data_IF_052130558627
#
_entry.id   IF_052130558627
#
_cell.length_a   1.000
_cell.length_b   1.000
_cell.length_c   1.000
_cell.angle_alpha   90.00
_cell.angle_beta   90.00
_cell.angle_gamma   90.00
#
_symmetry.space_group_name_H-M   'P 1'
#
loop_
_entity.id
_entity.type
_entity.pdbx_description
1 polymer ?
#
# COMPACT_ATOMS: atom_id res chain seq x y z
N UNK A 1 20.47 -20.76 26.82
CA UNK A 1 20.50 -21.80 25.95
C UNK A 1 19.20 -21.32 25.29
N UNK A 2 19.18 -20.14 24.90
CA UNK A 2 17.79 -19.63 23.97
C UNK A 2 17.79 -20.41 22.97
N UNK A 3 16.58 -20.59 22.40
CA UNK A 3 16.25 -21.45 21.17
C UNK A 3 15.62 -20.51 20.05
N UNK A 4 16.88 -20.54 19.17
CA UNK A 4 16.86 -19.68 17.79
C UNK A 4 15.56 -20.49 16.80
N UNK A 5 14.25 -20.06 17.14
CA UNK A 5 12.96 -20.44 16.73
C UNK A 5 12.42 -20.02 16.07
N UNK A 6 12.64 -18.65 15.14
CA UNK A 6 12.33 -18.01 14.05
C UNK A 6 12.32 -18.84 13.21
N UNK A 7 11.68 -19.85 12.67
CA UNK A 7 11.49 -20.21 11.34
C UNK A 7 11.46 -19.20 10.25
N UNK A 8 12.76 -18.76 9.79
CA UNK A 8 12.57 -18.05 8.67
C UNK A 8 11.58 -18.07 7.93
N UNK A 9 10.36 -17.30 7.72
CA UNK A 9 9.59 -17.40 6.72
C UNK A 9 9.88 -17.06 5.14
N UNK A 10 10.14 -18.29 4.89
CA UNK A 10 10.68 -18.51 3.41
C UNK A 10 10.30 -17.57 1.93
N UNK A 11 10.07 -16.64 1.78
CA UNK A 11 9.86 -15.78 0.92
C UNK A 11 9.39 -17.16 -0.63
N UNK A 12 8.29 -17.48 -0.79
CA UNK A 12 8.13 -18.48 -1.69
C UNK A 12 8.38 -17.85 -3.26
N UNK A 13 8.65 -17.19 -3.71
CA UNK A 13 9.40 -16.64 -4.97
C UNK A 13 10.56 -16.41 -5.37
N UNK A 14 11.35 -16.13 -6.22
CA UNK A 14 12.70 -15.97 -6.58
C UNK A 14 13.43 -15.04 -5.27
N UNK A 15 14.73 -15.24 -5.01
CA UNK A 15 15.70 -14.55 -3.66
C UNK A 15 15.59 -12.78 -4.40
N UNK A 16 15.40 -11.63 -3.77
CA UNK A 16 15.36 -10.73 -3.54
C UNK A 16 14.77 -9.73 -4.56
N UNK A 17 13.23 -10.48 -5.02
CA UNK A 17 12.27 -9.49 -5.10
C UNK A 17 11.17 -9.38 -4.20
N UNK A 18 11.09 -9.99 -2.70
CA UNK A 18 10.97 -8.94 -1.95
C UNK A 18 12.06 -9.03 -0.53
N UNK A 19 12.40 -8.19 0.15
CA UNK A 19 13.13 -8.40 1.01
C UNK A 19 12.91 -8.92 2.13
N UNK A 20 13.43 -10.08 3.22
CA UNK A 20 12.86 -10.53 4.02
C UNK A 20 13.38 -9.57 5.36
N UNK A 21 12.68 -9.56 6.51
CA UNK A 21 13.31 -9.12 7.69
C UNK A 21 14.43 -9.27 7.84
N UNK A 22 15.40 -8.51 8.58
CA UNK A 22 16.89 -8.83 9.22
C UNK A 22 16.86 -9.61 10.17
N UNK A 23 15.83 -9.74 11.16
CA UNK A 23 16.06 -9.91 12.17
C UNK A 23 16.76 -8.89 13.47
N UNK A 24 17.27 -8.29 12.81
CA UNK A 24 17.78 -7.21 13.65
C UNK A 24 17.46 -5.86 13.77
N UNK A 25 17.28 -4.94 15.09
CA UNK A 25 17.06 -3.88 15.75
C UNK A 25 16.76 -2.83 14.71
N UNK A 26 17.48 -2.33 14.25
CA UNK A 26 16.89 -1.64 12.56
C UNK A 26 15.94 -1.86 12.07
N UNK A 27 15.50 -3.02 11.96
CA UNK A 27 14.84 -3.51 10.92
C UNK A 27 13.41 -2.96 11.21
N UNK A 28 12.45 -1.81 10.46
CA UNK A 28 11.53 -1.30 10.48
C UNK A 28 10.65 -2.40 10.53
N UNK A 29 10.52 -3.09 10.17
CA UNK A 29 8.99 -4.53 9.74
C UNK A 29 8.76 -4.72 11.45
N UNK A 30 10.31 -5.04 12.09
CA UNK A 30 9.95 -5.75 13.92
C UNK A 30 9.03 -4.92 14.41
N UNK A 31 9.34 -3.24 14.28
CA UNK A 31 8.96 -2.28 15.03
C UNK A 31 7.51 -2.07 14.78
N UNK A 32 7.30 -2.07 13.34
CA UNK A 32 5.75 -1.71 12.73
C UNK A 32 4.93 -3.15 13.60
N UNK A 33 5.44 -4.42 13.08
CA UNK A 33 4.53 -5.86 14.09
C UNK A 33 4.55 -5.37 15.38
N UNK A 34 5.55 -5.04 16.18
CA UNK A 34 5.69 -4.86 17.03
C UNK A 34 4.64 -3.81 17.81
N UNK A 35 4.36 -3.03 17.27
CA UNK A 35 3.48 -1.55 17.66
C UNK A 35 2.32 -2.02 17.08
N UNK A 36 2.03 -2.83 16.14
CA UNK A 36 0.37 -3.19 15.60
C UNK A 36 -0.60 -3.96 16.62
N UNK A 37 0.62 -5.16 17.12
CA UNK A 37 0.13 -6.19 18.22
C UNK A 37 -0.17 -5.65 19.74
N UNK A 38 0.76 -4.46 19.68
CA UNK A 38 0.08 -4.07 21.10
C UNK A 38 -1.20 -2.93 21.31
N UNK A 39 -1.66 -2.76 20.37
CA UNK A 39 -3.25 -1.81 19.76
C UNK A 39 -4.08 -2.96 20.10
N UNK A 40 -4.42 -2.50 21.31
CA UNK A 40 -5.87 -3.33 22.17
C UNK A 40 -7.29 -2.70 21.50
N UNK A 41 -8.47 -3.13 21.15
CA UNK A 41 -9.47 -2.76 20.98
C UNK A 41 -10.64 -3.11 22.23
N UNK A 42 -11.34 -1.83 22.16
CA UNK A 42 -12.37 -1.86 23.14
C UNK A 42 -13.94 -2.24 22.95
N UNK A 43 -14.38 -3.09 23.37
CA UNK A 43 -15.65 -3.62 22.56
C UNK A 43 -16.66 -2.84 22.97
N UNK A 44 -17.52 -2.66 21.94
CA UNK A 44 -19.10 -1.49 22.06
C UNK A 44 -19.96 -2.54 21.00
N UNK A 45 -20.50 -3.29 21.53
CA UNK A 45 -21.69 -4.18 21.00
C UNK A 45 -23.20 -3.74 21.43
N UNK A 46 -23.38 -2.82 22.21
CA UNK A 46 -24.52 -2.12 22.45
C UNK A 46 -25.31 -1.67 21.37
N UNK A 47 -26.42 -2.44 20.41
CA UNK A 47 -26.63 -1.43 18.92
C UNK A 47 -26.09 -2.01 17.73
N UNK A 48 -25.00 -2.78 18.09
CA UNK A 48 -24.22 -3.10 16.84
C UNK A 48 -24.91 -3.35 15.70
N UNK A 49 -24.13 -3.58 14.52
CA UNK A 49 -25.05 -4.13 13.30
C UNK A 49 -24.25 -4.77 12.03
N UNK A 50 -24.41 -5.33 11.26
CA UNK A 50 -23.42 -5.72 10.44
C UNK A 50 -22.79 -4.40 9.44
N UNK A 51 -22.03 -4.79 9.36
CA UNK A 51 -21.36 -3.43 8.47
C UNK A 51 -21.16 -3.36 7.48
N UNK A 52 -21.04 -2.33 6.59
CA UNK A 52 -21.26 -1.53 5.37
C UNK A 52 -19.37 -1.51 5.00
N UNK A 53 -18.87 -2.60 4.64
CA UNK A 53 -17.39 -2.65 4.07
C UNK A 53 -17.09 -1.13 2.70
N UNK A 54 -18.01 -0.87 2.10
CA UNK A 54 -17.84 0.15 0.97
C UNK A 54 -17.19 1.02 1.26
N UNK A 55 -16.53 1.50 -0.06
CA UNK A 55 -15.68 3.11 0.29
C UNK A 55 -15.78 3.86 -1.20
N UNK A 56 -15.52 5.02 -1.39
CA UNK A 56 -15.23 5.58 -2.23
C UNK A 56 -13.82 6.12 -2.90
N UNK A 57 -12.82 6.11 -3.75
CA UNK A 57 -11.65 6.43 -3.95
C UNK A 57 -11.70 6.79 -5.31
N UNK A 58 -10.92 8.12 -5.39
CA UNK A 58 -10.82 8.94 -6.86
C UNK A 58 -12.15 8.77 -7.83
N UNK A 59 -13.64 9.02 -6.64
CA UNK A 59 -14.92 8.83 -7.26
C UNK A 59 -15.04 7.64 -7.91
N UNK A 60 -14.48 6.21 -7.81
CA UNK A 60 -14.66 5.22 -7.79
C UNK A 60 -15.33 3.78 -6.20
N UNK A 61 -16.20 3.59 -6.85
CA UNK A 61 -16.93 2.57 -5.32
C UNK A 61 -16.40 1.18 -5.49
N UNK A 62 -15.82 0.88 -4.17
CA UNK A 62 -14.64 -0.56 -3.81
C UNK A 62 -15.85 -0.75 -2.74
N UNK A 63 -15.89 -2.85 -3.09
CA UNK A 63 -16.10 -3.70 -1.78
C UNK A 63 -15.69 -3.07 -0.73
N UNK A 64 -14.53 -2.61 -0.49
CA UNK A 64 -13.87 -2.48 0.67
C UNK A 64 -12.84 -2.02 0.60
N UNK A 65 -12.31 -1.23 1.84
CA UNK A 65 -11.35 -0.07 1.99
C UNK A 65 -9.87 -0.96 1.86
N UNK A 66 -9.94 -2.59 2.07
CA UNK A 66 -8.57 -3.09 1.81
C UNK A 66 -8.08 -3.12 0.29
N UNK A 67 -6.95 -2.86 -0.09
CA UNK A 67 -6.33 -2.46 -1.66
C UNK A 67 -4.93 -3.87 -1.95
N UNK A 68 -5.09 -3.93 -3.36
CA UNK A 68 -3.93 -4.32 -3.63
C UNK A 68 -2.85 -3.98 -3.22
N UNK A 69 -1.50 -4.30 -3.32
CA UNK A 69 -0.70 -3.82 -3.18
C UNK A 69 0.35 -3.19 -4.39
N UNK A 70 1.20 -2.29 -4.40
CA UNK A 70 2.03 -2.13 -5.67
C UNK A 70 3.10 -2.42 -5.59
N UNK A 71 2.74 -4.10 -6.14
CA UNK A 71 4.01 -4.89 -6.46
C UNK A 71 4.59 -4.70 -7.69
N UNK A 72 6.06 -4.99 -7.85
CA UNK A 72 6.98 -5.11 -8.79
C UNK A 72 7.44 -5.98 -9.22
N UNK A 73 7.52 -6.68 -10.29
CA UNK A 73 8.32 -7.60 -11.49
C UNK A 73 8.18 -9.11 -10.79
N UNK A 74 6.61 -9.19 -10.53
CA UNK A 74 5.61 -10.95 -10.09
C UNK A 74 6.52 -11.35 -11.18
N UNK A 75 5.72 -10.90 -12.61
CA UNK A 75 5.89 -11.52 -13.65
C UNK A 75 7.44 -12.29 -14.13
N UNK A 76 8.23 -11.88 -13.56
CA UNK A 76 9.70 -11.91 -13.88
C UNK A 76 9.79 -13.68 -13.07
N UNK A 77 8.75 -14.04 -12.09
CA UNK A 77 8.17 -15.72 -11.59
C UNK A 77 8.22 -16.55 -12.60
N UNK A 78 9.48 -17.38 -13.26
CA UNK A 78 9.17 -18.00 -14.15
C UNK A 78 8.28 -19.56 -13.91
N UNK A 79 7.68 -20.14 -14.82
CA UNK A 79 6.43 -21.35 -14.37
C UNK A 79 5.18 -21.59 -14.07
N UNK A 80 4.51 -20.13 -14.82
CA UNK A 80 3.16 -19.99 -14.68
C UNK A 80 2.67 -19.73 -15.76
N UNK A 81 1.58 -20.73 -16.71
CA UNK A 81 0.78 -20.07 -18.31
C UNK A 81 0.33 -18.55 -17.57
N UNK A 82 0.24 -18.08 -16.74
CA UNK A 82 -0.68 -16.97 -16.50
C UNK A 82 0.40 -15.96 -15.59
N UNK A 83 0.64 -14.95 -15.98
CA UNK A 83 1.80 -13.90 -15.03
C UNK A 83 0.73 -13.72 -13.78
N UNK A 84 1.64 -13.49 -12.85
CA UNK A 84 1.04 -13.41 -11.53
C UNK A 84 0.36 -11.87 -10.73
N UNK A 85 0.84 -10.96 -11.51
CA UNK A 85 0.85 -9.55 -12.19
C UNK A 85 -0.68 -9.82 -12.57
N UNK A 86 -1.09 -10.34 -13.44
CA UNK A 86 -1.74 -10.13 -13.99
C UNK A 86 -3.26 -11.26 -13.38
N UNK A 87 -2.72 -12.36 -12.89
CA UNK A 87 -3.73 -13.12 -11.67
C UNK A 87 -4.48 -11.98 -10.77
N UNK A 88 -2.88 -11.49 -10.00
CA UNK A 88 -3.83 -10.59 -9.18
C UNK A 88 -4.75 -9.12 -9.61
N UNK A 89 -4.33 -8.86 -10.34
CA UNK A 89 -4.92 -7.56 -11.50
C UNK A 89 -6.93 -8.47 -11.14
N UNK A 90 -7.07 -10.04 -12.24
CA UNK A 90 -7.96 -10.15 -12.19
C UNK A 90 -8.46 -10.64 -10.72
N UNK A 91 -8.28 -10.97 -9.37
CA UNK A 91 -8.82 -10.77 -8.47
C UNK A 91 -9.27 -9.58 -7.75
N UNK A 92 -8.23 -8.62 -8.44
CA UNK A 92 -8.95 -7.15 -7.84
C UNK A 92 -10.18 -6.84 -8.72
N UNK A 93 -10.03 -7.03 -9.69
CA UNK A 93 -11.39 -6.86 -10.67
C UNK A 93 -12.85 -7.63 -10.22
N UNK A 94 -12.48 -9.05 -9.87
CA UNK A 94 -13.33 -9.63 -9.38
C UNK A 94 -14.04 -9.51 -8.36
N UNK A 95 -13.20 -8.97 -7.37
CA UNK A 95 -13.70 -8.75 -5.81
C UNK A 95 -14.20 -7.03 -5.73
N UNK A 96 -14.21 -6.51 -6.82
CA UNK A 96 -14.16 -4.76 -6.59
C UNK A 96 -13.13 -4.21 -6.33
N UNK A 97 -11.75 -4.31 -5.83
CA UNK A 97 -10.64 -3.65 -4.64
C UNK A 97 -9.56 -3.09 -6.45
N UNK A 98 -9.25 -2.23 -5.07
CA UNK A 98 -8.12 -1.04 -5.84
C UNK A 98 -7.03 -1.72 -6.13
N UNK A 99 -6.54 -1.64 -7.51
CA UNK A 99 -5.51 -2.25 -7.56
C UNK A 99 -4.22 -1.41 -8.15
N UNK A 100 -3.24 -2.06 -7.36
CA UNK A 100 -1.69 -1.37 -7.46
C UNK A 100 -0.84 -2.01 -8.38
N UNK A 101 -0.06 -1.11 -9.28
CA UNK A 101 1.15 -1.53 -9.94
C UNK A 101 2.07 -0.99 -9.52
N UNK A 102 3.28 -1.50 -9.00
CA UNK A 102 4.64 -1.06 -8.98
C UNK A 102 5.18 -0.91 -10.40
N UNK A 103 6.78 -0.75 -10.36
CA UNK A 103 7.37 -0.93 -11.56
C UNK A 103 7.58 -2.11 -12.42
N UNK A 104 6.67 -2.00 -13.09
CA UNK A 104 7.17 -2.96 -14.20
C UNK A 104 6.97 -2.09 -16.24
N UNK A 105 7.65 -2.68 -17.22
CA UNK A 105 7.58 -1.96 -18.27
C UNK A 105 6.55 -1.99 -18.79
N UNK A 106 6.27 -1.16 -19.82
CA UNK A 106 4.98 -0.36 -20.75
C UNK A 106 4.06 -1.74 -20.82
N UNK A 107 4.68 -2.79 -21.75
CA UNK A 107 4.50 -4.17 -22.40
C UNK A 107 3.51 -5.07 -20.93
N UNK A 108 4.70 -4.98 -20.04
CA UNK A 108 3.69 -5.96 -18.83
C UNK A 108 2.31 -5.28 -18.54
N UNK A 109 2.98 -3.97 -17.85
CA UNK A 109 1.77 -2.50 -17.03
C UNK A 109 0.61 -2.53 -18.03
N UNK A 110 0.60 -2.71 -19.54
CA UNK A 110 -0.62 -2.58 -20.70
C UNK A 110 -1.44 -3.92 -20.57
N UNK A 111 -0.46 -5.56 -20.32
CA UNK A 111 -1.21 -6.52 -19.64
C UNK A 111 -2.06 -6.39 -18.95
N UNK A 112 -1.68 -5.96 -17.76
CA UNK A 112 -1.91 -6.04 -16.61
C UNK A 112 -3.47 -4.77 -16.69
N UNK A 113 -3.28 -3.65 -17.29
CA UNK A 113 -4.35 -3.11 -17.38
C UNK A 113 -5.51 -3.54 -18.45
N UNK A 114 -5.53 -4.79 -19.52
CA UNK A 114 -5.95 -4.90 -20.24
C UNK A 114 -7.05 -5.54 -19.76
N UNK A 115 -6.60 -6.45 -18.51
CA UNK A 115 -7.18 -7.13 -17.81
C UNK A 115 -8.58 -6.06 -17.35
N UNK A 116 -8.77 -4.80 -17.43
CA UNK A 116 -9.56 -4.28 -16.82
C UNK A 116 -9.61 -3.82 -15.28
N UNK A 117 -8.86 -3.93 -14.48
CA UNK A 117 -9.36 -3.98 -12.80
C UNK A 117 -8.78 -2.26 -13.09
N UNK A 118 -9.41 -1.38 -11.83
CA UNK A 118 -9.48 -0.42 -11.77
C UNK A 118 -7.88 -0.35 -11.18
N UNK A 119 -7.09 0.62 -11.74
CA UNK A 119 -5.19 0.32 -11.05
C UNK A 119 -4.87 1.53 -11.38
N UNK A 120 -4.40 1.74 -10.16
CA UNK A 120 -2.98 2.93 -9.90
C UNK A 120 -1.78 2.18 -10.35
N UNK A 121 -1.13 3.02 -11.01
CA UNK A 121 0.61 2.83 -11.20
C UNK A 121 1.51 3.58 -10.47
N UNK A 122 2.57 3.37 -9.56
CA UNK A 122 3.10 3.46 -8.94
C UNK A 122 4.78 3.36 -9.44
N UNK A 123 5.24 4.62 -9.70
CA UNK A 123 6.54 4.68 -11.03
C UNK A 123 7.97 5.55 -9.66
N UNK A 124 9.20 4.81 -9.83
CA UNK A 124 10.04 5.12 -9.08
C UNK A 124 10.81 6.39 -9.63
N UNK A 125 10.94 7.28 -8.39
CA UNK A 125 11.45 8.33 -8.50
C UNK A 125 12.72 8.81 -9.32
N UNK A 126 12.95 8.72 -10.54
CA UNK A 126 14.05 8.67 -11.59
C UNK A 126 14.38 9.93 -11.28
N UNK A 127 15.78 10.04 -11.51
CA UNK A 127 16.22 11.45 -11.62
C UNK A 127 15.92 11.91 -12.91
N UNK A 128 16.00 11.41 -13.67
CA UNK A 128 15.68 11.83 -15.09
C UNK A 128 13.91 11.88 -15.38
N UNK A 129 13.70 13.00 -14.84
CA UNK A 129 11.88 13.38 -14.67
C UNK A 129 11.42 13.04 -16.08
N UNK A 130 11.60 12.77 -17.12
CA UNK A 130 11.15 12.41 -18.46
C UNK A 130 11.02 11.23 -18.52
N UNK A 131 11.06 10.26 -18.01
CA UNK A 131 11.31 8.77 -17.45
C UNK A 131 9.98 8.61 -16.77
N UNK A 132 9.61 10.07 -15.66
CA UNK A 132 8.75 9.72 -14.90
C UNK A 132 7.37 10.49 -15.58
N UNK A 133 7.35 11.04 -16.67
CA UNK A 133 6.40 11.98 -17.28
C UNK A 133 5.97 10.98 -18.35
N UNK A 134 7.06 10.10 -19.07
CA UNK A 134 6.30 8.75 -20.35
C UNK A 134 5.90 7.61 -19.60
N UNK A 135 6.21 7.56 -18.28
CA UNK A 135 4.89 6.33 -17.63
C UNK A 135 4.46 6.75 -17.39
N UNK A 136 3.83 8.50 -17.23
CA UNK A 136 2.68 8.66 -16.35
C UNK A 136 1.58 8.74 -17.90
N UNK A 137 2.21 9.11 -18.73
CA UNK A 137 1.68 9.34 -20.28
C UNK A 137 0.88 8.01 -20.69
N UNK A 138 1.94 7.12 -20.41
CA UNK A 138 1.68 5.88 -20.77
C UNK A 138 0.71 5.20 -20.39
N UNK A 139 0.40 5.45 -18.74
CA UNK A 139 -0.23 4.98 -17.42
C UNK A 139 -1.98 5.57 -18.22
N UNK A 140 -2.15 7.06 -18.14
CA UNK A 140 -3.39 7.93 -18.58
C UNK A 140 -3.65 7.59 -19.78
N UNK A 141 -3.15 6.92 -21.31
CA UNK A 141 -3.72 7.05 -22.36
C UNK A 141 -3.94 5.12 -22.47
N UNK A 142 -3.41 4.49 -21.75
CA UNK A 142 -4.01 3.09 -21.22
C UNK A 142 -5.20 2.59 -19.84
N UNK A 143 -5.62 3.75 -19.48
CA UNK A 143 -6.96 3.77 -18.82
C UNK A 143 -6.18 3.57 -17.47
N UNK A 144 -5.34 3.62 -16.37
CA UNK A 144 -5.26 3.72 -15.13
C UNK A 144 -5.99 4.68 -14.61
N UNK A 145 -6.39 4.72 -13.38
CA UNK A 145 -7.54 5.73 -12.80
C UNK A 145 -6.37 6.05 -11.73
N UNK A 146 -5.45 6.21 -11.46
CA UNK A 146 -4.71 7.01 -10.69
C UNK A 146 -2.87 6.93 -11.15
N UNK A 147 -1.74 7.65 -11.06
CA UNK A 147 -0.54 7.48 -11.10
C UNK A 147 0.02 8.06 -9.75
N UNK A 148 1.45 7.56 -9.13
CA UNK A 148 1.90 7.88 -8.19
C UNK A 148 3.20 7.64 -8.35
N UNK A 149 4.00 8.09 -7.38
CA UNK A 149 5.56 8.16 -7.37
C UNK A 149 5.71 7.55 -5.54
N UNK A 150 6.52 6.50 -5.90
CA UNK A 150 7.41 6.17 -4.50
C UNK A 150 8.67 7.06 -4.26
N UNK A 151 7.89 8.06 -3.05
CA UNK A 151 9.63 8.92 -3.12
C UNK A 151 9.94 9.10 -2.25
N UNK A 152 10.27 7.93 -1.53
CA UNK A 152 10.95 7.10 -0.67
C UNK A 152 12.28 6.08 -1.06
N UNK A 153 12.14 5.94 -2.66
CA UNK A 153 12.98 4.87 -2.92
C UNK A 153 14.40 6.16 -3.46
N UNK A 154 15.02 6.36 -2.61
CA UNK A 154 16.04 7.28 -3.02
C UNK A 154 17.66 6.71 -2.99
N UNK A 155 17.24 5.95 -1.85
CA UNK A 155 19.09 5.50 -0.95
C UNK A 155 19.18 4.10 -1.88
N UNK A 156 20.40 3.72 -2.30
CA UNK A 156 20.88 2.44 -2.44
C UNK A 156 21.89 1.98 -1.30
N UNK A 157 22.26 0.80 -1.02
CA UNK A 157 23.12 0.14 -0.16
C UNK A 157 24.29 0.56 0.06
N UNK A 158 24.81 1.71 -0.52
CA UNK A 158 26.36 2.02 -0.26
C UNK A 158 26.12 3.45 -0.11
N UNK A 159 25.19 3.96 0.56
CA UNK A 159 25.10 5.67 1.27
C UNK A 159 25.14 6.65 -0.01
N UNK A 160 24.74 5.92 -1.00
CA UNK A 160 24.01 7.02 -2.31
C UNK A 160 23.15 6.79 -2.55
N UNK A 161 22.71 7.46 -3.83
CA UNK A 161 21.60 7.22 -4.54
C UNK A 161 21.39 5.82 -4.87
N UNK A 162 20.43 5.36 -5.43
CA UNK A 162 19.80 4.32 -5.86
C UNK A 162 20.10 4.62 -7.18
N UNK A 163 20.46 3.00 -8.17
CA UNK A 163 20.52 2.79 -9.61
C UNK A 163 19.01 1.44 -9.90
N UNK A 164 18.01 1.70 -10.43
CA UNK A 164 17.25 0.57 -10.89
C UNK A 164 16.95 0.70 -12.04
N UNK A 165 17.88 -0.61 -12.59
CA UNK A 165 17.62 -1.01 -14.16
C UNK A 165 18.67 0.07 -15.26
N UNK A 166 19.52 0.17 -14.65
CA UNK A 166 20.32 1.27 -14.86
C UNK A 166 19.88 2.57 -14.98
N UNK A 167 18.97 3.05 -14.23
CA UNK A 167 18.56 4.50 -14.49
C UNK A 167 18.80 5.06 -12.37
N UNK A 168 19.57 6.34 -12.35
CA UNK A 168 19.39 7.20 -11.34
C UNK A 168 18.18 6.87 -10.38
N UNK A 169 18.35 6.84 -9.23
CA UNK A 169 17.18 7.25 -8.30
C UNK A 169 17.55 8.77 -7.84
N UNK A 170 16.38 9.94 -7.13
CA UNK A 170 16.71 11.20 -6.21
C UNK A 170 15.65 11.54 -6.01
N UNK A 171 16.09 12.41 -4.93
CA UNK A 171 14.51 12.92 -4.07
C UNK A 171 14.17 14.01 -4.92
N UNK A 172 12.83 14.02 -5.11
CA UNK A 172 11.90 14.96 -5.54
C UNK A 172 12.01 16.29 -4.92
N UNK A 173 12.20 16.93 -5.43
CA UNK A 173 11.53 18.22 -4.39
C UNK A 173 10.03 18.76 -4.79
N UNK A 174 9.98 19.70 -3.46
CA UNK A 174 8.21 19.65 -3.69
C UNK A 174 8.00 20.56 -5.40
N UNK A 175 9.11 21.35 -5.43
CA UNK A 175 8.75 22.06 -7.20
C UNK A 175 8.90 21.12 -7.97
N UNK A 176 9.53 19.85 -7.97
CA UNK A 176 9.44 18.96 -8.77
C UNK A 176 8.33 18.32 -8.77
N UNK A 177 7.71 17.58 -7.52
CA UNK A 177 6.36 17.06 -7.50
C UNK A 177 4.85 17.89 -7.83
N UNK A 178 5.14 19.61 -7.78
CA UNK A 178 4.01 20.31 -8.38
C UNK A 178 3.98 20.06 -9.99
N UNK A 179 5.42 20.44 -10.52
CA UNK A 179 5.45 20.41 -11.83
C UNK A 179 4.81 18.57 -12.42
N UNK A 180 5.18 17.91 -11.82
CA UNK A 180 4.71 16.85 -11.98
C UNK A 180 3.35 16.28 -12.19
N UNK A 181 2.96 16.46 -10.71
CA UNK A 181 1.49 16.51 -10.27
C UNK A 181 0.52 17.09 -11.57
N UNK A 182 0.96 18.51 -11.78
CA UNK A 182 0.26 19.75 -12.84
C UNK A 182 0.49 18.94 -14.39
N UNK A 183 0.79 17.73 -14.78
CA UNK A 183 1.42 16.99 -16.36
C UNK A 183 0.19 15.71 -16.46
N UNK A 184 -0.34 15.40 -15.34
CA UNK A 184 -1.37 14.72 -15.68
C UNK A 184 -3.03 14.98 -15.48
N UNK A 185 -3.84 14.32 -15.93
CA UNK A 185 -5.30 14.82 -15.42
C UNK A 185 -5.81 13.83 -14.27
N UNK A 186 -4.84 12.64 -14.41
CA UNK A 186 -5.26 11.50 -13.16
C UNK A 186 -4.97 11.97 -11.74
N UNK A 187 -5.70 11.82 -10.80
CA UNK A 187 -5.48 11.78 -9.31
C UNK A 187 -4.10 10.90 -8.77
N UNK A 188 -3.22 12.16 -8.62
CA UNK A 188 -1.70 11.41 -8.31
C UNK A 188 -1.47 11.28 -6.73
N UNK A 189 -0.67 10.24 -6.21
CA UNK A 189 -0.43 9.50 -5.28
C UNK A 189 0.97 10.01 -4.77
N UNK A 190 1.31 10.13 -3.83
CA UNK A 190 2.26 10.40 -2.62
C UNK A 190 2.83 8.83 -1.99
N UNK A 191 3.63 8.08 -2.34
CA UNK A 191 3.79 6.84 -1.78
C UNK A 191 5.43 6.62 -0.78
N UNK A 192 5.58 6.50 0.11
CA UNK A 192 6.31 6.63 1.02
C UNK A 192 6.32 7.58 2.08
N UNK A 193 5.19 7.90 2.33
CA UNK A 193 5.26 9.30 3.32
C UNK A 193 5.00 8.74 4.66
N UNK A 194 5.92 9.22 5.63
CA UNK A 194 6.55 8.56 6.93
C UNK A 194 6.44 10.03 7.78
N UNK A 195 6.23 11.09 7.48
CA UNK A 195 6.25 12.49 8.17
C UNK A 195 5.11 13.08 7.99
N UNK A 196 4.69 14.34 9.38
CA UNK A 196 3.85 15.03 8.96
C UNK A 196 4.51 16.23 7.92
N UNK A 197 5.70 16.56 8.24
CA UNK A 197 6.01 17.54 6.67
C UNK A 197 6.00 17.13 5.25
N UNK A 198 6.10 15.84 5.52
CA UNK A 198 6.38 15.48 3.65
C UNK A 198 4.35 15.35 3.09
N UNK A 199 4.03 14.93 4.29
CA UNK A 199 2.37 15.05 3.86
C UNK A 199 1.77 15.90 3.75
N UNK A 200 1.89 17.29 4.37
CA UNK A 200 2.13 18.25 4.12
C UNK A 200 2.28 19.02 2.73
N UNK A 201 3.66 18.75 2.34
CA UNK A 201 4.18 19.03 1.27
C UNK A 201 3.15 18.30 -0.14
N UNK A 202 2.97 16.90 0.49
CA UNK A 202 2.50 16.17 -0.72
C UNK A 202 1.04 16.91 -1.20
N UNK A 203 0.34 17.28 -0.06
CA UNK A 203 -0.76 17.93 -0.01
C UNK A 203 -0.56 19.57 -1.06
N UNK A 204 0.58 20.21 -0.65
CA UNK A 204 0.50 21.46 -1.45
C UNK A 204 0.81 21.15 -2.66
N UNK A 205 1.70 20.08 -3.21
CA UNK A 205 1.89 19.50 -4.54
C UNK A 205 0.52 19.53 -5.25
N UNK A 206 -0.52 19.18 -4.33
CA UNK A 206 -1.89 19.05 -5.27
C UNK A 206 -1.98 17.60 -5.35
N UNK A 207 -1.35 16.98 -4.93
CA UNK A 207 -1.59 15.21 -4.67
C UNK A 207 -3.02 15.01 -3.95
N UNK A 208 -3.37 13.77 -4.93
CA UNK A 208 -4.94 13.28 -4.30
C UNK A 208 -4.70 12.23 -3.08
N UNK A 209 -3.65 11.81 -3.24
CA UNK A 209 -3.86 11.19 -1.32
C UNK A 209 -2.18 10.69 -1.37
N UNK A 210 -2.20 10.23 -0.27
CA UNK A 210 -0.59 9.78 0.37
C UNK A 210 -0.70 8.10 0.50
N UNK A 211 0.46 7.80 0.41
CA UNK A 211 0.63 6.06 0.97
C UNK A 211 1.72 6.29 2.53
N UNK A 212 0.74 6.18 3.82
CA UNK A 212 1.44 6.27 4.93
C UNK A 212 2.41 4.87 5.12
N UNK A 213 3.62 4.96 4.88
CA UNK A 213 4.74 3.81 4.41
C UNK A 213 5.96 4.00 4.77
N UNK A 214 6.83 2.89 5.40
CA UNK A 214 7.88 2.92 5.41
C UNK A 214 8.91 1.70 4.32
N UNK A 215 8.17 1.92 3.10
CA UNK A 215 8.17 0.72 2.05
C UNK A 215 9.06 -0.32 2.52
N UNK A 216 8.08 -1.49 3.48
CA UNK A 216 8.82 -2.71 3.85
C UNK A 216 10.25 -2.35 4.12
N UNK A 217 10.57 -1.64 5.36
CA UNK A 217 11.71 -1.64 6.08
C UNK A 217 12.56 -0.61 5.04
N UNK A 218 12.11 -0.05 3.96
CA UNK A 218 13.50 1.21 3.55
C UNK A 218 14.47 1.40 4.52
N UNK A 219 14.11 2.43 5.55
CA UNK A 219 14.47 3.01 6.47
C UNK A 219 15.00 2.28 7.60
N UNK A 220 16.19 2.18 8.05
CA UNK A 220 16.57 1.65 8.97
C UNK A 220 15.68 2.41 10.45
N UNK A 221 15.39 1.43 11.38
CA UNK A 221 14.79 2.51 12.37
C UNK A 221 13.69 3.36 12.10
N UNK A 222 13.04 2.71 11.02
CA UNK A 222 11.99 3.51 10.26
C UNK A 222 10.53 3.10 12.28
N UNK A 223 10.17 4.53 12.41
CA UNK A 223 8.62 4.62 12.80
C UNK A 223 7.52 3.66 12.17
N UNK A 224 6.95 3.05 12.67
CA UNK A 224 6.00 2.32 11.90
C UNK A 224 4.64 2.86 11.63
N UNK A 225 4.36 2.63 10.48
CA UNK A 225 2.90 3.61 9.84
C UNK A 225 1.34 4.33 11.34
N UNK A 226 1.32 3.19 11.51
CA UNK A 226 0.64 3.08 12.62
C UNK A 226 0.94 4.25 13.67
N UNK A 227 1.76 4.56 13.96
CA UNK A 227 2.15 5.38 15.04
C UNK A 227 2.04 7.16 14.11
N UNK A 228 2.47 7.20 12.87
CA UNK A 228 3.04 8.22 12.17
C UNK A 228 1.49 8.61 11.73
N UNK A 229 0.30 7.57 11.37
CA UNK A 229 -0.86 7.90 10.79
C UNK A 229 -1.78 8.77 11.81
N UNK A 230 -2.04 9.03 13.28
CA UNK A 230 -2.85 9.98 13.83
C UNK A 230 -2.46 11.43 13.63
N UNK A 231 -1.24 11.75 13.58
CA UNK A 231 -0.37 12.99 13.23
C UNK A 231 -0.38 13.19 11.92
N UNK A 232 -0.49 12.55 11.36
CA UNK A 232 -0.67 13.14 9.69
C UNK A 232 -1.80 13.35 9.45
N UNK A 233 -2.88 12.46 9.75
CA UNK A 233 -4.42 12.66 9.55
C UNK A 233 -4.98 14.13 10.69
N UNK A 234 -4.40 14.13 11.96
CA UNK A 234 -4.40 15.94 12.04
C UNK A 234 -4.02 16.75 11.23
N UNK A 235 -2.82 16.73 11.20
CA UNK A 235 -2.22 17.94 10.74
C UNK A 235 -2.65 18.04 8.98
N UNK A 236 -3.47 16.97 8.28
CA UNK A 236 -4.16 17.61 7.22
C UNK A 236 -5.92 17.41 7.34
N UNK A 237 -6.04 17.79 8.51
CA UNK A 237 -7.31 18.03 8.78
C UNK A 237 -8.34 19.02 8.26
N UNK A 238 -9.19 18.79 7.32
CA UNK A 238 -9.63 19.92 6.17
C UNK A 238 -9.13 20.02 4.98
N UNK A 239 -8.50 18.73 4.25
CA UNK A 239 -8.32 18.60 3.29
C UNK A 239 -8.91 17.66 2.43
N UNK A 240 -9.18 17.47 1.37
CA UNK A 240 -9.67 16.55 0.69
C UNK A 240 -8.60 15.45 0.12
N UNK A 241 -7.58 15.62 0.93
CA UNK A 241 -6.15 14.16 0.31
C UNK A 241 -6.04 13.35 1.13
N UNK A 242 -6.78 11.50 0.09
CA UNK A 242 -6.76 10.90 1.07
C UNK A 242 -5.33 10.18 1.70
N UNK A 243 -6.25 9.40 2.83
CA UNK A 243 -5.05 8.82 3.32
C UNK A 243 -4.56 7.48 3.59
N UNK A 244 -3.68 6.97 3.09
CA UNK A 244 -3.80 4.95 2.83
C UNK A 244 -2.67 5.13 3.32
N UNK A 245 -2.30 3.54 3.84
CA UNK A 245 -1.59 2.87 4.88
C UNK A 245 -1.20 1.54 4.10
N UNK A 246 -0.23 1.31 4.39
CA UNK A 246 0.35 -0.20 4.04
C UNK A 246 1.51 -0.67 5.27
N UNK A 247 2.25 -1.64 4.80
CA UNK A 247 3.27 -2.13 5.67
C UNK A 247 2.37 -3.44 7.16
N UNK A 248 3.11 -4.47 7.31
CA UNK A 248 2.92 -4.83 8.25
C UNK A 248 1.57 -6.04 8.57
N UNK A 249 0.38 -5.44 7.23
CA UNK A 249 -1.21 -5.95 7.48
C UNK A 249 -1.03 -7.06 6.95
N UNK A 250 -1.37 -8.04 7.91
CA UNK A 250 -1.29 -9.63 7.95
C UNK A 250 -3.01 -10.45 8.07
N UNK A 251 -3.40 -9.70 8.62
CA UNK A 251 -5.20 -9.82 8.76
C UNK A 251 -5.98 -8.40 8.41
N UNK A 252 -7.66 -8.89 8.88
CA UNK A 252 -8.44 -7.99 8.74
C UNK A 252 -8.41 -7.11 10.15
N UNK A 253 -7.64 -7.81 11.13
CA UNK A 253 -7.63 -6.87 12.74
C UNK A 253 -6.25 -5.76 12.18
N UNK A 254 -5.17 -6.33 11.82
CA UNK A 254 -4.64 -5.31 11.27
C UNK A 254 -4.87 -3.88 10.11
N UNK A 255 -5.55 -4.41 9.21
CA UNK A 255 -6.47 -3.67 8.61
C UNK A 255 -6.95 -2.82 9.45
N UNK A 256 -8.59 -3.28 10.29
CA UNK A 256 -9.12 -2.59 11.18
C UNK A 256 -8.10 -1.33 12.08
N UNK A 257 -7.34 -1.66 12.70
CA UNK A 257 -6.26 -0.75 13.07
C UNK A 257 -6.41 0.33 12.89
N UNK A 258 -5.60 0.41 11.48
CA UNK A 258 -5.07 1.62 10.92
C UNK A 258 -6.30 2.11 10.03
N UNK A 259 -7.10 1.45 9.59
CA UNK A 259 -8.51 2.45 9.22
C UNK A 259 -8.76 3.22 11.28
N UNK A 260 -9.45 2.47 11.78
CA UNK A 260 -9.66 3.34 12.80
C UNK A 260 -8.60 4.54 13.37
N UNK A 261 -7.26 4.36 13.04
CA UNK A 261 -6.06 5.51 13.00
C UNK A 261 -6.07 6.42 12.27
N UNK A 262 -6.71 6.63 11.18
CA UNK A 262 -6.97 7.95 10.18
C UNK A 262 -6.91 6.93 8.58
N UNK A 263 -6.18 5.64 8.40
CA UNK A 263 -6.12 5.65 7.32
C UNK A 263 -7.91 5.32 6.10
N UNK A 264 -8.04 6.27 5.31
CA UNK A 264 -8.61 5.65 4.16
C UNK A 264 -9.16 4.25 3.74
N UNK A 265 -7.72 4.18 3.55
CA UNK A 265 -7.92 2.45 2.64
C UNK A 265 -6.44 2.33 3.43
N UNK A 266 -6.22 0.92 3.31
CA UNK A 266 -5.20 -0.22 3.41
C UNK A 266 -4.95 -0.73 2.09
N UNK A 267 -3.50 -1.12 2.10
CA UNK A 267 -2.94 -1.78 1.05
C UNK A 267 -2.51 -2.98 1.87
N UNK A 268 -2.68 -4.71 1.42
CA UNK A 268 -2.04 -5.52 2.01
C UNK A 268 -0.91 -6.39 1.18
N UNK A 269 0.12 -6.69 1.42
CA UNK A 269 1.33 -6.89 0.63
C UNK A 269 1.45 -8.85 0.79
N UNK A 270 2.29 -8.72 1.88
CA UNK A 270 2.84 -10.35 2.01
C UNK A 270 1.58 -11.48 2.22
N UNK A 271 0.80 -10.85 2.65
CA UNK A 271 -0.39 -11.75 3.60
C UNK A 271 -1.74 -12.32 1.69
N UNK A 272 -1.11 -11.33 0.73
CA UNK A 272 -1.78 -12.05 -0.42
C UNK A 272 -0.54 -12.59 -1.17
N UNK A 273 0.71 -12.37 -0.92
CA UNK A 273 1.57 -12.63 -1.96
C UNK A 273 1.78 -14.33 -1.77
N UNK A 274 1.44 -15.19 -0.83
CA UNK A 274 2.15 -16.77 -0.99
C UNK A 274 0.68 -17.36 -1.02
N UNK A 275 -0.69 -16.89 -1.40
CA UNK A 275 -1.87 -17.07 -1.90
C UNK A 275 -1.60 -16.96 -3.63
N UNK A 276 -1.14 -16.07 -3.82
CA UNK A 276 -0.95 -15.73 -5.08
C UNK A 276 -0.11 -16.73 -6.05
N UNK A 277 0.80 -17.07 -5.20
CA UNK A 277 1.97 -18.18 -5.98
C UNK A 277 1.42 -19.22 -5.94
N UNK A 278 0.93 -19.57 -5.00
CA UNK A 278 0.44 -20.94 -4.82
C UNK A 278 -0.72 -21.51 -5.37
N UNK A 279 -1.77 -20.90 -5.41
CA UNK A 279 -3.28 -20.50 -5.90
C UNK A 279 -3.77 -19.60 -7.21
N UNK A 280 -2.66 -18.54 -7.60
CA UNK A 280 -3.28 -17.96 -8.17
C UNK A 280 -3.82 -16.90 -7.45
N UNK A 281 -5.22 -16.33 -8.88
CA UNK A 281 -6.49 -15.28 -8.53
C UNK A 281 -7.07 -16.14 -7.61
N UNK A 282 -7.36 -17.57 -7.29
CA UNK A 282 -8.22 -17.97 -6.32
C UNK A 282 -7.50 -18.04 -5.04
N UNK A 283 -6.66 -18.02 -4.85
CA UNK A 283 -5.67 -18.08 -3.35
C UNK A 283 -5.72 -16.79 -2.82
N UNK A 284 -5.33 -15.50 -3.84
CA UNK A 284 -5.48 -14.02 -3.44
C UNK A 284 -7.17 -13.50 -3.28
N UNK A 285 -8.17 -14.40 -3.75
CA UNK A 285 -9.70 -14.15 -3.60
C UNK A 285 -9.98 -14.64 -2.11
N UNK A 286 -9.26 -15.85 -1.69
CA UNK A 286 -9.79 -16.50 -0.78
C UNK A 286 -9.33 -15.68 0.55
N UNK A 287 -7.87 -15.52 0.20
CA UNK A 287 -7.28 -14.19 1.57
C UNK A 287 -7.99 -12.97 1.32
N UNK A 288 -8.50 -12.47 0.91
CA UNK A 288 -8.70 -11.33 0.43
C UNK A 288 -10.57 -11.43 1.29
N UNK A 289 -11.24 -12.89 0.92
CA UNK A 289 -12.74 -12.64 1.94
C UNK A 289 -12.32 -12.97 3.24
N UNK A 290 -10.97 -13.91 3.46
CA UNK A 290 -10.92 -13.75 5.23
C UNK A 290 -10.53 -12.67 5.60
N UNK A 291 -9.66 -11.40 5.47
CA UNK A 291 -9.61 -10.71 5.71
C UNK A 291 -10.92 -9.31 5.49
N UNK A 292 -11.71 -9.54 4.70
CA UNK A 292 -13.05 -9.08 4.92
C UNK A 292 -14.11 -9.48 6.07
N UNK A 293 -14.08 -10.93 6.27
CA UNK A 293 -14.45 -11.20 7.17
C UNK A 293 -14.15 -10.80 9.31
N UNK A 294 -13.02 -10.77 9.11
CA UNK A 294 -11.94 -10.39 10.04
C UNK A 294 -12.35 -8.87 10.27
N UNK A 295 -12.31 -7.59 9.35
CA UNK A 295 -12.54 -6.85 9.18
C UNK A 295 -13.95 -6.45 9.99
N UNK A 296 -14.81 -7.08 9.13
CA UNK A 296 -16.58 -6.56 9.68
C UNK A 296 -16.44 -7.49 11.14
N UNK A 297 -15.80 -8.43 11.37
CA UNK A 297 -16.22 -8.90 12.90
C UNK A 297 -15.37 -7.82 14.08
N UNK A 298 -14.33 -7.39 13.80
CA UNK A 298 -14.33 -6.25 14.42
C UNK A 298 -15.01 -4.96 14.75
N UNK A 299 -15.15 -4.54 13.32
CA UNK A 299 -16.52 -3.52 13.83
C UNK A 299 -17.58 -3.90 13.69
N UNK A 300 -18.32 -5.02 14.16
CA UNK A 300 -19.37 -5.78 14.50
C UNK A 300 -19.51 -5.62 16.17
N UNK A 301 -18.13 -5.74 16.82
CA UNK A 301 -17.72 -5.90 17.82
C UNK A 301 -17.06 -4.51 18.68
N UNK A 302 -16.92 -3.33 17.98
CA UNK A 302 -17.38 -2.33 18.04
C UNK A 302 -17.75 -1.26 18.02
N UNK A 303 -19.10 -1.41 17.22
CA UNK A 303 -20.24 -0.77 17.08
C UNK A 303 -19.65 0.14 15.41
N UNK A 304 -19.27 -0.08 14.78
CA UNK A 304 -18.75 0.35 14.06
C UNK A 304 -19.58 0.18 12.76
N UNK A 305 -20.53 1.00 12.05
CA UNK A 305 -21.20 0.89 10.87
C UNK A 305 -20.97 0.78 9.57
N UNK A 306 -19.60 1.74 9.46
CA UNK A 306 -18.87 1.83 7.80
C UNK A 306 -17.75 2.17 8.04
N UNK A 307 -17.00 2.35 6.92
CA UNK A 307 -15.87 2.59 6.65
C UNK A 307 -15.75 4.45 6.91
N UNK A 308 -16.57 5.23 6.88
CA UNK A 308 -16.59 6.55 7.80
C UNK A 308 -16.95 6.72 8.85
N UNK A 309 -17.26 5.79 9.56
CA UNK A 309 -17.19 5.67 11.19
C UNK A 309 -16.80 5.12 12.31
N UNK A 310 -15.72 4.87 11.83
CA UNK A 310 -14.49 4.68 12.78
C UNK A 310 -14.01 6.06 13.69
N UNK A 311 -13.88 5.55 15.34
CA UNK A 311 -13.40 6.49 16.59
C UNK A 311 -12.45 5.83 17.23
N UNK A 312 -11.11 6.83 16.71
CA UNK A 312 -9.86 6.31 17.54
C UNK A 312 -10.14 6.13 18.47
N UNK A 313 -10.88 6.93 19.77
CA UNK A 313 -10.89 6.46 21.44
C UNK A 313 -11.43 5.01 21.35
N UNK A 314 -11.54 3.54 20.46
CA UNK A 314 -11.65 2.48 20.63
C UNK A 314 -10.29 2.03 20.86
N UNK A 315 -9.22 2.38 20.91
CA UNK A 315 -7.74 1.91 20.68
C UNK A 315 -6.93 2.34 21.28
N UNK A 316 -6.28 1.23 22.51
CA UNK A 316 -5.63 1.22 23.67
C UNK A 316 -4.39 0.90 23.29
N UNK A 317 -3.36 1.83 23.57
CA UNK A 317 -1.90 1.40 23.25
C UNK A 317 -0.77 1.74 23.86
#
# INVERSE_FOLDING_TARGET
>A
MIMDNQAKQQWPGPAGLIPVTSGKAEDANIHNRNFLDHILVEMRVIDATEPDLTTEIFGQKFSSPIMMPAFSHLNKIKNKDVKPMEEYAMAAKEENLLNWVGMENDDDFGNILAVNSKTVRIIKPFADHDIILHQIAFAEQHGAIAVGIDIDHIAGTNGKYDVVDGYPMGPITLKDLKTIVEKTHLPFVAKGVLSVSDALKACEAGCKAIVVSHHHGRIPFGIPPAYALPKIKDALAGSDIKIFADCGIESGYDAYKLLVLGADAVSVGRAILSPLLKEGKNGVIKQIKKMHAELSELMMYTGIKDTRTFDANILHY
#
